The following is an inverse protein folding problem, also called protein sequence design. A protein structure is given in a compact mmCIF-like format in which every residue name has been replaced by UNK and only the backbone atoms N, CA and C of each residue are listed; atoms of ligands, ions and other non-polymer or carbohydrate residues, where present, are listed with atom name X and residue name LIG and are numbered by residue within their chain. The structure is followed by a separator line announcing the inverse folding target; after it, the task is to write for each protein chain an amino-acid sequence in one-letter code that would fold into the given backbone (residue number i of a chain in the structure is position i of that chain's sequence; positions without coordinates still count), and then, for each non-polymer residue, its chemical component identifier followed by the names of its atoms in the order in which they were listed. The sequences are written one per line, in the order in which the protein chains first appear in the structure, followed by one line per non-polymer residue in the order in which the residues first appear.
data_IF_374522362603
#
_entry.id   IF_374522362603
#
_cell.length_a   1.000
_cell.length_b   1.000
_cell.length_c   1.000
_cell.angle_alpha   90.00
_cell.angle_beta   90.00
_cell.angle_gamma   90.00
#
_symmetry.space_group_name_H-M   'P 1'
#
loop_
_entity.id
_entity.type
_entity.pdbx_description
1 polymer ?
#
# COMPACT_ATOMS: atom_id res chain seq x y z
N UNK A 1 -10.68 15.36 -30.51
CA UNK A 1 -10.48 13.61 -30.54
C UNK A 1 -9.59 13.19 -29.24
N UNK A 2 -9.79 11.11 -29.01
CA UNK A 2 -9.40 10.58 -28.30
C UNK A 2 -8.33 10.63 -28.64
N UNK A 3 -6.69 11.02 -27.20
CA UNK A 3 -5.87 11.27 -27.18
C UNK A 3 -4.69 10.29 -28.51
N UNK A 4 -5.24 9.63 -28.04
CA UNK A 4 -4.87 7.88 -29.28
C UNK A 4 -4.86 8.31 -30.67
N UNK A 5 -5.89 9.11 -31.07
CA UNK A 5 -5.43 9.47 -33.04
C UNK A 5 -4.83 10.72 -33.22
N UNK A 6 -4.06 11.50 -32.02
CA UNK A 6 -3.85 12.85 -33.02
C UNK A 6 -2.42 12.54 -33.01
N UNK A 7 -1.83 13.26 -33.92
CA UNK A 7 -0.27 13.15 -34.75
C UNK A 7 0.22 14.61 -34.18
N UNK A 8 2.10 14.44 -33.94
CA UNK A 8 2.69 15.70 -33.47
C UNK A 8 2.86 16.37 -35.20
N UNK A 9 3.51 17.33 -34.87
CA UNK A 9 4.24 18.47 -36.37
C UNK A 9 4.60 18.02 -37.41
N UNK A 10 5.12 16.49 -36.99
CA UNK A 10 6.26 15.73 -37.75
C UNK A 10 4.93 14.57 -38.07
N UNK A 11 3.47 14.29 -37.78
CA UNK A 11 2.79 13.61 -38.53
C UNK A 11 2.89 12.26 -37.48
N UNK A 12 3.60 11.79 -36.23
CA UNK A 12 3.85 10.69 -36.06
C UNK A 12 2.57 10.86 -34.74
N UNK A 13 2.85 9.28 -33.93
CA UNK A 13 1.88 9.84 -32.97
C UNK A 13 2.09 10.40 -31.97
N UNK A 14 1.10 11.63 -31.31
CA UNK A 14 1.51 12.27 -30.35
C UNK A 14 0.98 11.27 -28.84
N UNK A 15 2.18 11.72 -28.02
CA UNK A 15 2.09 11.17 -26.93
C UNK A 15 1.38 12.04 -26.11
N UNK A 16 0.70 10.88 -24.97
CA UNK A 16 -0.10 11.85 -24.06
C UNK A 16 0.76 13.06 -22.82
N UNK A 17 0.08 13.78 -22.65
CA UNK A 17 1.04 15.09 -21.59
C UNK A 17 0.51 14.85 -20.52
N UNK A 18 1.01 14.44 -19.24
CA UNK A 18 0.18 14.50 -17.52
C UNK A 18 0.90 15.52 -17.54
N UNK A 19 0.32 16.41 -16.92
CA UNK A 19 0.93 17.38 -15.35
C UNK A 19 0.71 16.68 -13.90
N UNK A 20 1.60 16.60 -13.47
CA UNK A 20 1.53 16.92 -11.74
C UNK A 20 0.75 18.02 -11.30
N UNK A 21 0.03 18.19 -10.51
CA UNK A 21 -0.37 19.56 -10.74
C UNK A 21 0.41 19.77 -9.01
N UNK A 22 0.14 18.89 -8.16
CA UNK A 22 0.42 18.38 -6.55
C UNK A 22 1.55 18.03 -6.19
N UNK A 23 2.78 17.89 -5.30
CA UNK A 23 3.92 16.52 -4.83
C UNK A 23 3.19 15.77 -4.20
N UNK A 24 4.18 14.51 -4.36
CA UNK A 24 3.64 13.21 -3.62
C UNK A 24 4.88 13.03 -2.32
N UNK A 25 3.67 13.15 -1.14
CA UNK A 25 4.52 13.39 0.25
C UNK A 25 5.29 14.58 0.39
N UNK A 26 5.48 15.88 -0.37
CA UNK A 26 6.30 17.24 -0.21
C UNK A 26 7.09 17.14 -1.18
N UNK A 27 7.31 16.00 -1.85
CA UNK A 27 8.14 15.63 -3.11
C UNK A 27 7.98 15.44 -4.26
N UNK A 28 8.16 15.59 -5.82
CA UNK A 28 8.07 15.33 -7.10
C UNK A 28 8.40 14.07 -7.49
N UNK A 29 7.76 13.51 -8.39
CA UNK A 29 8.19 12.10 -8.86
C UNK A 29 9.58 12.08 -9.41
N UNK A 30 10.25 11.42 -9.08
CA UNK A 30 11.86 10.47 -9.63
C UNK A 30 12.63 11.97 -10.06
N UNK A 31 13.23 12.21 -11.10
CA UNK A 31 13.94 13.00 -11.06
C UNK A 31 13.28 14.59 -12.14
N UNK A 32 12.10 14.46 -11.67
CA UNK A 32 11.77 15.78 -12.17
C UNK A 32 11.89 16.84 -10.86
N UNK A 33 12.55 17.83 -10.95
CA UNK A 33 13.43 19.13 -11.13
C UNK A 33 11.29 19.88 -10.80
N UNK A 34 11.85 20.78 -9.29
CA UNK A 34 10.51 21.66 -9.40
C UNK A 34 9.83 22.42 -10.43
N UNK A 35 10.68 21.91 -11.77
CA UNK A 35 10.06 22.50 -13.01
C UNK A 35 10.23 21.97 -14.23
N UNK A 36 10.64 20.39 -14.18
CA UNK A 36 11.12 19.15 -14.81
C UNK A 36 9.66 18.77 -16.03
N UNK A 37 10.47 18.46 -17.16
CA UNK A 37 9.94 17.02 -17.89
C UNK A 37 10.20 15.87 -18.42
N UNK A 38 9.88 14.61 -18.62
CA UNK A 38 10.40 13.52 -18.64
C UNK A 38 9.35 13.10 -19.49
N UNK A 39 10.27 11.98 -20.27
CA UNK A 39 8.82 10.97 -21.29
C UNK A 39 9.72 9.29 -20.17
N UNK A 40 8.60 9.01 -19.77
CA UNK A 40 8.32 7.92 -19.18
C UNK A 40 8.80 7.07 -20.04
N UNK A 41 9.77 5.82 -19.68
CA UNK A 41 10.13 4.71 -21.01
C UNK A 41 9.22 3.53 -20.93
N UNK A 42 8.38 3.80 -19.67
CA UNK A 42 7.47 2.46 -20.64
C UNK A 42 5.91 2.99 -20.54
N UNK A 43 5.40 3.99 -20.25
CA UNK A 43 4.57 4.71 -20.57
C UNK A 43 3.99 5.40 -22.04
N UNK A 44 4.65 5.67 -22.69
CA UNK A 44 4.90 6.17 -24.18
C UNK A 44 4.11 7.54 -23.79
N UNK A 45 4.54 8.23 -22.55
CA UNK A 45 3.82 9.61 -22.31
C UNK A 45 4.69 11.00 -21.90
N UNK A 46 4.49 11.79 -22.11
CA UNK A 46 5.25 12.65 -21.03
C UNK A 46 4.58 13.47 -19.88
N UNK A 47 5.31 13.31 -18.99
CA UNK A 47 4.75 13.72 -17.61
C UNK A 47 5.87 15.07 -17.42
N UNK A 48 5.22 16.14 -16.68
CA UNK A 48 5.96 17.26 -15.95
C UNK A 48 4.87 17.44 -14.73
N UNK A 49 5.84 18.53 -14.35
CA UNK A 49 5.34 19.13 -13.28
C UNK A 49 5.22 20.82 -13.49
N UNK A 50 5.55 21.09 -14.76
CA UNK A 50 5.50 22.32 -14.81
C UNK A 50 4.16 23.24 -15.34
N UNK A 51 3.78 24.29 -14.54
CA UNK A 51 2.42 24.37 -14.51
C UNK A 51 1.56 25.09 -15.77
N UNK A 52 2.79 25.88 -16.28
CA UNK A 52 2.99 26.46 -17.59
C UNK A 52 2.04 25.43 -18.53
N UNK A 53 2.35 24.10 -18.40
CA UNK A 53 2.12 23.03 -19.25
C UNK A 53 0.35 22.85 -19.30
N UNK A 54 -0.29 23.24 -18.02
CA UNK A 54 -1.87 23.12 -17.48
C UNK A 54 -2.31 23.24 -19.43
N UNK A 55 -2.60 24.28 -20.13
CA UNK A 55 -3.78 24.42 -21.54
C UNK A 55 -3.09 23.13 -22.27
N UNK A 56 -2.36 22.69 -22.25
CA UNK A 56 -1.59 22.08 -23.11
C UNK A 56 -1.42 20.11 -22.53
N UNK A 57 -1.69 19.60 -21.51
CA UNK A 57 -1.91 18.42 -20.61
C UNK A 57 -3.23 18.35 -21.10
N UNK A 58 -3.03 16.43 -21.66
CA UNK A 58 -4.21 15.45 -21.59
C UNK A 58 -5.34 15.24 -20.11
N UNK A 59 -4.22 15.11 -18.79
CA UNK A 59 -4.52 14.90 -17.88
C UNK A 59 -3.61 15.85 -16.64
N UNK A 60 -4.14 15.98 -15.61
CA UNK A 60 -3.75 16.78 -14.70
C UNK A 60 -4.21 16.02 -13.50
N UNK A 61 -2.73 15.37 -12.97
CA UNK A 61 -2.91 14.78 -11.41
C UNK A 61 -2.19 15.27 -10.74
N UNK A 62 -3.68 15.00 -9.11
CA UNK A 62 -3.59 15.87 -8.36
C UNK A 62 -3.73 14.78 -7.16
N UNK A 63 -2.07 14.37 -6.34
CA UNK A 63 -2.14 13.83 -5.46
C UNK A 63 -3.01 14.41 -4.06
N UNK A 64 -3.86 13.21 -3.36
CA UNK A 64 -4.91 14.06 -2.69
C UNK A 64 -4.02 14.47 -1.56
N UNK A 65 -3.32 13.55 -0.90
CA UNK A 65 -2.47 14.05 0.19
C UNK A 65 -1.87 15.65 0.21
N UNK A 66 -1.21 15.99 -0.82
CA UNK A 66 -1.03 17.14 -0.91
C UNK A 66 -1.55 18.77 -1.70
N UNK A 67 -3.05 17.66 -1.99
CA UNK A 67 -4.33 18.77 -2.64
C UNK A 67 -4.58 20.32 -1.60
N UNK A 68 -4.04 21.44 -1.55
CA UNK A 68 -4.55 22.62 -1.40
C UNK A 68 -5.72 22.92 -2.33
N UNK A 69 -7.08 22.77 -1.97
CA UNK A 69 -7.93 23.24 -1.90
C UNK A 69 -8.05 24.79 -2.82
N UNK A 70 -7.02 26.00 -2.66
CA UNK A 70 -6.90 27.10 -2.63
C UNK A 70 -5.73 27.41 -4.11
N UNK A 71 -5.53 25.99 -4.07
CA UNK A 71 -4.00 26.19 -5.16
C UNK A 71 -4.68 25.06 -6.74
N UNK A 72 -6.17 25.10 -6.56
CA UNK A 72 -6.42 24.06 -7.57
C UNK A 72 -6.57 25.25 -9.35
N UNK A 73 -6.37 24.83 -10.44
CA UNK A 73 -6.59 25.55 -11.49
C UNK A 73 -8.05 26.23 -11.71
N UNK A 74 -7.82 27.52 -11.92
CA UNK A 74 -9.32 27.98 -12.24
C UNK A 74 -10.15 26.97 -12.98
N UNK A 75 -9.42 27.08 -14.04
CA UNK A 75 -10.46 26.55 -15.44
C UNK A 75 -9.67 25.02 -15.75
N UNK A 76 -10.17 23.96 -16.22
CA UNK A 76 -10.00 23.08 -17.33
C UNK A 76 -9.85 22.82 -18.92
N UNK A 77 -8.72 22.67 -19.71
CA UNK A 77 -8.84 22.85 -20.82
C UNK A 77 -10.05 21.85 -21.80
N UNK A 78 -10.86 22.20 -22.61
CA UNK A 78 -11.73 20.71 -23.20
C UNK A 78 -10.96 19.65 -23.28
N UNK A 79 -11.75 18.43 -23.15
CA UNK A 79 -11.20 17.44 -23.19
C UNK A 79 -9.89 17.13 -22.01
N UNK A 80 -9.18 17.63 -21.33
CA UNK A 80 -8.54 17.65 -20.48
C UNK A 80 -9.12 16.89 -19.22
N UNK A 81 -9.12 15.85 -18.73
CA UNK A 81 -8.97 14.57 -17.14
C UNK A 81 -8.29 15.76 -16.03
N UNK A 82 -8.99 15.70 -15.11
CA UNK A 82 -8.68 15.70 -13.88
C UNK A 82 -9.02 14.55 -12.80
N UNK A 83 -7.72 14.08 -12.50
CA UNK A 83 -7.60 12.56 -12.16
C UNK A 83 -7.15 12.87 -10.37
N UNK A 84 -7.95 12.18 -9.27
CA UNK A 84 -7.60 12.43 -8.06
C UNK A 84 -6.75 11.22 -7.88
N UNK A 85 -5.86 11.03 -7.32
CA UNK A 85 -4.95 10.36 -7.09
C UNK A 85 -4.74 9.92 -5.53
N UNK A 86 -4.77 9.17 -5.47
CA UNK A 86 -4.07 8.86 -3.93
C UNK A 86 -3.98 7.16 -3.19
N UNK A 87 -2.99 6.54 -2.61
CA UNK A 87 -2.52 5.42 -2.19
C UNK A 87 -3.02 5.33 -0.87
N UNK A 88 -2.86 5.94 -0.06
CA UNK A 88 -3.34 6.14 1.37
C UNK A 88 -5.20 6.38 1.70
N UNK A 89 -5.33 5.81 2.56
CA UNK A 89 -6.74 5.55 3.03
C UNK A 89 -7.44 7.40 3.49
N UNK A 90 -8.60 7.54 3.20
CA UNK A 90 -8.88 8.93 3.56
C UNK A 90 -9.28 9.62 4.56
N UNK A 91 -9.25 8.66 5.97
CA UNK A 91 -8.21 9.54 7.23
C UNK A 91 -7.00 9.55 7.37
N UNK A 92 -6.22 9.18 7.13
CA UNK A 92 -4.42 9.82 6.91
C UNK A 92 -4.29 10.85 6.30
N UNK A 93 -4.95 10.93 4.72
CA UNK A 93 -4.69 12.23 4.62
C UNK A 93 -5.98 13.53 4.28
N UNK A 94 -6.68 13.44 5.49
CA UNK A 94 -7.96 14.51 5.66
C UNK A 94 -9.07 14.43 4.41
N UNK A 95 -8.97 13.78 3.57
CA UNK A 95 -9.66 13.86 2.48
C UNK A 95 -11.19 14.37 2.72
N UNK A 96 -11.59 14.49 3.42
CA UNK A 96 -13.03 15.00 3.96
C UNK A 96 -12.86 16.32 3.48
N UNK A 97 -11.51 17.01 3.54
CA UNK A 97 -11.02 18.75 3.00
C UNK A 97 -11.88 19.16 0.96
N UNK A 98 -11.89 17.61 1.03
CA UNK A 98 -11.28 17.44 -0.58
C UNK A 98 -12.86 17.47 -1.42
N UNK A 99 -13.96 17.06 -0.54
CA UNK A 99 -15.34 17.48 -0.87
C UNK A 99 -15.61 17.97 -1.98
N UNK A 100 -15.49 19.21 -1.73
CA UNK A 100 -15.99 20.53 -2.53
C UNK A 100 -15.58 20.25 -3.50
N UNK A 101 -14.06 19.88 -3.59
CA UNK A 101 -13.77 19.75 -5.54
C UNK A 101 -14.33 18.30 -6.33
N UNK A 102 -14.88 17.10 -5.14
CA UNK A 102 -15.08 16.12 -6.19
C UNK A 102 -15.94 16.12 -7.64
N UNK A 103 -17.05 17.06 -7.71
CA UNK A 103 -17.40 17.23 -9.13
C UNK A 103 -16.74 17.82 -10.09
N UNK A 104 -15.19 18.13 -9.70
CA UNK A 104 -14.12 18.76 -10.82
C UNK A 104 -13.52 17.81 -11.35
N UNK A 105 -13.44 16.52 -10.15
CA UNK A 105 -12.36 15.59 -10.79
C UNK A 105 -13.57 14.49 -11.87
N UNK A 106 -12.50 13.85 -12.98
CA UNK A 106 -12.60 12.93 -14.03
C UNK A 106 -13.00 11.71 -13.32
N UNK A 107 -11.53 11.30 -13.45
CA UNK A 107 -11.28 10.03 -12.86
C UNK A 107 -10.33 9.68 -11.15
N UNK A 108 -10.45 8.72 -10.98
CA UNK A 108 -10.04 8.46 -9.69
C UNK A 108 -8.74 7.37 -9.83
N UNK A 109 -7.94 7.57 -9.52
CA UNK A 109 -6.89 6.63 -9.74
C UNK A 109 -6.32 6.16 -8.00
N UNK A 110 -6.99 5.06 -7.69
CA UNK A 110 -6.74 4.67 -5.65
C UNK A 110 -6.28 3.25 -5.55
N UNK A 111 -6.24 2.88 -4.61
CA UNK A 111 -6.11 1.82 -4.38
C UNK A 111 -7.79 1.00 -4.35
N UNK A 112 -8.61 1.64 -4.31
CA UNK A 112 -10.28 0.68 -4.78
C UNK A 112 -9.70 0.41 -5.63
N UNK A 113 -10.68 -1.42 -5.46
CA UNK A 113 -10.86 -1.84 -7.04
C UNK A 113 -12.34 -1.14 -7.71
N UNK A 114 -12.62 0.06 -7.87
CA UNK A 114 -13.96 0.66 -8.07
C UNK A 114 -13.58 2.02 -8.67
N UNK A 115 -12.10 2.17 -8.71
CA UNK A 115 -11.68 3.78 -9.46
C UNK A 115 -11.36 3.20 -10.80
N UNK A 116 -11.27 4.57 -11.05
CA UNK A 116 -11.37 4.66 -12.53
C UNK A 116 -9.81 3.52 -13.15
N UNK A 117 -8.87 4.23 -12.76
CA UNK A 117 -7.65 3.45 -12.97
C UNK A 117 -6.89 2.91 -11.28
N UNK A 118 -6.80 1.62 -11.05
CA UNK A 118 -6.78 0.59 -9.89
C UNK A 118 -5.22 0.72 -9.38
N UNK A 119 -4.48 1.83 -8.53
CA UNK A 119 -3.12 1.46 -7.91
C UNK A 119 -3.18 1.08 -6.78
N UNK A 120 -2.14 -0.15 -6.58
CA UNK A 120 -2.07 -0.82 -5.39
C UNK A 120 -0.15 -0.43 -5.42
N UNK A 121 -0.28 -0.95 -4.31
CA UNK A 121 0.85 -1.03 -3.24
C UNK A 121 1.65 -2.18 -3.74
N UNK A 122 1.15 -3.39 -4.20
CA UNK A 122 1.69 -4.53 -4.89
C UNK A 122 0.74 -5.01 -5.49
N UNK A 123 0.97 -5.67 -6.70
CA UNK A 123 0.03 -7.09 -7.49
C UNK A 123 0.52 -8.01 -7.38
N UNK A 124 -0.48 -9.05 -7.28
CA UNK A 124 -0.43 -10.56 -6.72
C UNK A 124 -0.52 -11.79 -8.25
N UNK A 125 0.32 -11.64 -8.21
CA UNK A 125 0.52 -12.66 -9.71
C UNK A 125 0.67 -14.12 -9.42
N UNK A 126 -0.55 -14.91 -10.42
CA UNK A 126 -0.09 -16.38 -10.96
C UNK A 126 1.49 -16.71 -11.20
N UNK A 127 2.72 -17.45 -10.42
CA UNK A 127 3.74 -17.87 -11.38
C UNK A 127 3.45 -19.03 -12.51
N UNK A 128 3.81 -17.94 -13.53
CA UNK A 128 3.81 -19.36 -14.72
C UNK A 128 4.87 -20.52 -14.32
N UNK A 129 5.70 -20.17 -13.53
CA UNK A 129 6.73 -21.43 -12.97
C UNK A 129 6.31 -21.85 -11.28
N UNK A 130 5.92 -22.44 -10.91
CA UNK A 130 5.94 -22.97 -9.50
C UNK A 130 6.83 -23.76 -9.04
N UNK A 131 7.94 -23.14 -8.24
CA UNK A 131 9.02 -23.18 -7.98
C UNK A 131 8.78 -24.73 -6.54
N UNK A 132 9.24 -25.51 -6.45
CA UNK A 132 8.94 -26.34 -5.33
C UNK A 132 8.95 -25.58 -4.08
N UNK A 133 8.02 -25.63 -2.84
CA UNK A 133 8.21 -25.01 -2.23
C UNK A 133 8.68 -26.25 -0.93
N UNK A 134 9.68 -25.89 0.03
CA UNK A 134 10.53 -26.90 0.33
C UNK A 134 10.06 -26.73 1.90
N UNK A 135 9.35 -28.15 2.35
CA UNK A 135 9.10 -28.04 3.77
C UNK A 135 10.00 -28.32 4.43
N UNK A 136 11.29 -28.88 4.25
CA UNK A 136 12.27 -29.03 5.22
C UNK A 136 12.93 -27.79 5.40
N UNK A 137 13.39 -26.89 4.80
CA UNK A 137 13.46 -25.47 4.95
C UNK A 137 12.40 -24.57 5.56
N UNK A 138 11.40 -24.57 5.71
CA UNK A 138 10.50 -24.15 6.27
C UNK A 138 10.28 -24.50 7.85
N UNK A 139 10.59 -26.04 8.29
CA UNK A 139 10.49 -26.36 9.07
C UNK A 139 11.99 -26.15 10.05
N UNK A 140 12.71 -25.99 8.93
CA UNK A 140 14.50 -25.46 9.92
C UNK A 140 13.60 -23.85 10.24
N UNK A 141 13.13 -22.74 9.88
CA UNK A 141 13.46 -21.54 10.05
C UNK A 141 12.17 -21.57 11.02
N UNK A 142 11.21 -22.39 10.88
CA UNK A 142 10.42 -22.41 12.05
C UNK A 142 11.33 -22.99 13.44
N UNK A 143 11.81 -23.95 13.57
CA UNK A 143 12.53 -24.58 14.84
C UNK A 143 13.34 -23.27 15.18
N UNK A 144 14.16 -22.46 14.73
CA UNK A 144 14.68 -21.53 14.49
C UNK A 144 14.27 -20.40 15.40
N UNK A 145 12.93 -20.09 15.25
CA UNK A 145 12.10 -18.72 15.96
C UNK A 145 11.50 -19.20 16.86
N UNK A 146 12.21 -18.58 17.86
CA UNK A 146 12.09 -17.89 19.60
C UNK A 146 11.28 -17.06 20.13
N UNK A 147 10.66 -16.30 19.13
CA UNK A 147 10.10 -14.78 19.58
C UNK A 147 8.28 -15.41 18.56
N UNK A 148 7.31 -14.69 19.51
CA UNK A 148 5.93 -15.22 18.67
C UNK A 148 5.81 -13.89 17.70
N UNK A 149 5.98 -12.55 17.93
CA UNK A 149 4.78 -11.51 16.82
C UNK A 149 6.26 -10.22 17.10
N UNK A 150 6.00 -9.66 16.11
CA UNK A 150 6.62 -8.64 16.06
C UNK A 150 5.76 -7.44 14.94
N UNK A 151 5.63 -6.27 15.50
CA UNK A 151 5.01 -5.10 15.25
C UNK A 151 5.69 -3.62 14.82
N UNK A 152 6.91 -3.52 13.69
CA UNK A 152 7.54 -2.94 13.07
C UNK A 152 6.31 -1.38 12.60
N UNK A 153 5.95 -0.50 13.44
CA UNK A 153 5.20 0.53 13.37
C UNK A 153 6.20 1.73 13.68
N UNK A 154 5.61 3.03 13.48
CA UNK A 154 6.11 4.57 13.10
C UNK A 154 4.99 5.67 13.10
N UNK A 155 3.28 5.01 12.70
CA UNK A 155 2.27 5.93 12.99
C UNK A 155 1.62 5.23 14.27
N UNK A 156 1.78 6.09 15.23
CA UNK A 156 0.76 5.68 16.90
C UNK A 156 -0.07 6.30 17.48
N UNK A 157 -0.80 6.95 16.38
CA UNK A 157 -2.51 7.42 16.82
C UNK A 157 -2.71 7.81 15.41
N UNK A 158 -4.09 6.18 15.32
CA UNK A 158 -4.66 5.83 13.81
C UNK A 158 -6.20 5.63 14.15
N UNK A 159 -6.76 6.24 12.87
CA UNK A 159 -7.96 6.26 12.46
C UNK A 159 -8.86 4.88 13.26
N UNK A 160 -7.92 3.92 12.57
CA UNK A 160 -8.26 2.30 12.98
C UNK A 160 -8.18 1.96 14.54
N UNK A 161 -7.40 2.90 15.04
CA UNK A 161 -6.95 2.24 16.57
C UNK A 161 -6.50 1.19 17.27
N UNK A 162 -5.52 0.88 15.86
CA UNK A 162 -4.73 -0.26 15.58
C UNK A 162 -3.99 -0.53 17.22
N UNK A 163 -3.41 0.73 17.49
CA UNK A 163 -2.48 0.79 18.43
C UNK A 163 -3.22 0.48 19.90
N UNK A 164 -4.78 0.28 20.11
CA UNK A 164 -5.27 0.08 21.29
C UNK A 164 -5.96 -1.39 20.97
N UNK A 165 -5.51 -1.94 19.46
CA UNK A 165 -5.83 -3.48 19.91
C UNK A 165 -4.84 -4.18 20.08
N UNK A 166 -3.59 -3.51 19.94
CA UNK A 166 -2.35 -4.30 20.16
C UNK A 166 -2.25 -4.33 21.73
N UNK A 167 -2.22 -3.16 21.84
CA UNK A 167 -2.21 -3.09 23.58
C UNK A 167 -2.93 -4.11 24.18
N UNK A 168 -4.14 -4.53 23.80
CA UNK A 168 -5.05 -5.46 24.49
C UNK A 168 -4.38 -6.62 24.26
N UNK A 169 -3.61 -6.88 22.78
CA UNK A 169 -3.39 -8.27 22.37
C UNK A 169 -2.15 -8.50 23.09
N UNK A 170 -1.34 -7.49 23.86
CA UNK A 170 0.00 -7.81 24.12
C UNK A 170 -0.67 -8.45 25.77
N UNK A 171 -1.61 -8.49 26.11
CA UNK A 171 -1.58 -9.03 27.17
C UNK A 171 -2.15 -10.29 27.46
N UNK A 172 -2.43 -11.37 26.31
CA UNK A 172 -2.60 -12.45 26.26
C UNK A 172 -1.22 -12.72 25.33
N UNK A 173 -0.43 -12.43 24.93
CA UNK A 173 0.60 -13.10 24.12
C UNK A 173 1.78 -12.22 24.47
N UNK A 174 3.23 -12.34 24.03
CA UNK A 174 4.51 -11.43 23.52
C UNK A 174 4.12 -11.00 22.19
N UNK A 175 4.02 -9.39 21.98
CA UNK A 175 4.69 -8.60 20.90
C UNK A 175 5.83 -8.09 20.58
N UNK A 176 6.74 -7.88 20.57
CA UNK A 176 7.73 -6.92 20.11
C UNK A 176 7.05 -5.47 19.32
N UNK A 177 7.47 -4.88 19.58
CA UNK A 177 6.75 -3.46 18.79
C UNK A 177 8.17 -2.24 18.75
N UNK A 178 8.48 -2.22 17.66
CA UNK A 178 9.43 -1.53 17.20
C UNK A 178 9.01 -0.33 15.74
N UNK A 179 10.47 0.43 15.59
CA UNK A 179 10.14 1.75 15.03
C UNK A 179 9.51 2.98 15.80
N UNK A 180 9.18 3.68 15.16
CA UNK A 180 8.62 5.56 16.40
C UNK A 180 7.96 5.43 17.06
N UNK A 181 6.94 4.05 17.26
CA UNK A 181 6.27 4.02 18.46
C UNK A 181 6.62 2.65 19.53
N UNK A 182 7.74 2.54 19.45
CA UNK A 182 8.14 1.68 20.00
C UNK A 182 9.74 1.26 20.40
N UNK A 183 10.50 0.16 20.23
CA UNK A 183 12.10 0.55 20.74
C UNK A 183 13.08 -0.50 19.37
N UNK A 184 13.98 0.21 18.87
CA UNK A 184 14.61 0.11 17.56
C UNK A 184 14.34 0.37 16.44
N UNK A 185 14.46 0.94 15.32
CA UNK A 185 14.82 1.48 13.83
C UNK A 185 14.80 0.58 12.82
N UNK A 186 14.41 -0.64 12.64
CA UNK A 186 14.73 -1.69 11.75
C UNK A 186 13.56 -2.19 11.43
N UNK A 187 12.69 -1.44 10.39
CA UNK A 187 11.27 -1.52 10.40
C UNK A 187 10.73 -1.92 9.07
N UNK A 188 11.80 -1.71 7.99
CA UNK A 188 11.34 -1.82 6.61
C UNK A 188 11.88 -2.26 5.50
N UNK A 189 13.61 -2.49 5.85
CA UNK A 189 14.13 -2.80 5.11
C UNK A 189 13.78 -4.21 4.73
N UNK A 190 14.82 -5.00 3.20
CA UNK A 190 15.12 -6.15 3.53
C UNK A 190 15.63 -7.04 4.66
N UNK A 191 16.62 -6.58 5.01
CA UNK A 191 17.69 -7.06 6.23
C UNK A 191 16.62 -7.16 7.55
N UNK A 192 15.91 -6.60 7.44
CA UNK A 192 14.99 -6.16 9.00
C UNK A 192 14.19 -7.39 8.66
N UNK A 193 13.48 -7.42 7.21
CA UNK A 193 12.22 -8.59 7.36
C UNK A 193 13.63 -9.98 7.32
N UNK A 194 14.27 -10.38 6.91
CA UNK A 194 15.10 -11.56 6.77
C UNK A 194 15.69 -11.79 8.63
N UNK A 195 15.92 -10.47 9.13
CA UNK A 195 16.04 -10.94 10.93
C UNK A 195 14.40 -11.31 11.03
N UNK A 196 13.59 -10.71 10.92
CA UNK A 196 11.96 -11.02 11.23
C UNK A 196 11.94 -12.63 11.15
N UNK A 197 11.94 -12.99 9.89
CA UNK A 197 11.80 -14.20 9.03
C UNK A 197 12.58 -15.88 10.40
N UNK A 198 14.15 -14.99 10.57
CA UNK A 198 14.58 -15.76 11.91
C UNK A 198 14.27 -15.88 12.86
N UNK A 199 13.44 -15.17 13.92
CA UNK A 199 13.02 -14.90 14.73
C UNK A 199 11.66 -15.15 15.26
N UNK A 200 10.66 -14.76 14.43
CA UNK A 200 8.90 -14.36 15.21
C UNK A 200 8.42 -15.22 14.02
N UNK A 201 7.69 -15.41 13.99
CA UNK A 201 6.42 -16.75 13.63
C UNK A 201 5.31 -15.74 13.11
N UNK A 202 4.83 -14.48 13.63
CA UNK A 202 3.97 -13.74 13.13
C UNK A 202 5.16 -11.97 12.85
N UNK A 203 3.99 -11.78 11.90
CA UNK A 203 4.29 -10.32 11.64
C UNK A 203 3.09 -9.91 11.65
N UNK A 204 3.09 -8.39 12.42
CA UNK A 204 1.26 -7.59 12.74
C UNK A 204 1.47 -6.68 11.24
N UNK A 205 0.78 -7.07 10.34
CA UNK A 205 0.89 -6.25 8.96
C UNK A 205 -0.50 -5.23 9.41
N UNK A 206 -0.64 -4.61 10.48
CA UNK A 206 -1.89 -3.73 10.46
C UNK A 206 -1.87 -2.42 10.06
N UNK A 207 -2.76 -2.21 9.31
CA UNK A 207 -3.34 -1.23 8.39
C UNK A 207 -3.45 0.51 9.77
N UNK A 208 -3.29 1.03 9.31
CA UNK A 208 -3.42 2.49 10.48
C UNK A 208 -5.02 3.05 9.80
N UNK A 209 -5.60 2.35 9.09
CA UNK A 209 -7.07 2.53 8.61
C UNK A 209 -8.31 1.23 8.54
N UNK A 210 -9.04 1.56 8.40
CA UNK A 210 -9.47 0.05 8.38
C UNK A 210 -10.50 0.41 7.14
N UNK A 211 -10.53 0.43 5.84
CA UNK A 211 -10.98 0.65 4.87
C UNK A 211 -11.10 -0.39 3.79
N UNK A 212 -12.65 -0.54 2.93
CA UNK A 212 -12.66 -1.83 1.68
C UNK A 212 -11.41 -1.28 0.83
N UNK A 213 -11.10 -2.30 0.56
CA UNK A 213 -9.51 -2.72 -0.76
C UNK A 213 -8.38 -2.22 -0.04
N UNK A 214 -8.47 -1.40 1.26
CA UNK A 214 -7.06 -1.11 1.66
C UNK A 214 -5.97 -1.97 2.44
N UNK A 215 -4.63 -2.58 1.80
CA UNK A 215 -4.04 -2.90 1.58
C UNK A 215 -2.98 -2.36 1.39
N UNK A 216 -1.51 -2.35 2.01
CA UNK A 216 -0.62 -2.02 1.70
C UNK A 216 0.84 -2.58 1.64
N UNK A 217 2.24 -2.26 1.45
CA UNK A 217 3.10 -3.02 1.51
C UNK A 217 3.03 -3.88 3.03
N UNK A 218 2.45 -3.56 3.72
CA UNK A 218 2.97 -4.18 5.17
C UNK A 218 2.40 -5.41 5.21
N UNK A 219 1.27 -6.05 4.16
CA UNK A 219 0.93 -7.82 3.71
C UNK A 219 2.03 -8.04 3.13
N UNK A 220 2.40 -7.23 1.88
CA UNK A 220 2.57 -7.85 0.20
C UNK A 220 4.51 -8.06 0.60
N UNK A 221 5.21 -6.97 1.65
CA UNK A 221 6.33 -7.21 1.35
C UNK A 221 6.88 -8.32 2.75
N UNK A 222 5.52 -8.89 3.63
CA UNK A 222 5.75 -10.06 4.86
C UNK A 222 5.50 -11.46 3.71
N UNK A 223 4.75 -11.19 3.23
CA UNK A 223 4.37 -12.78 2.03
C UNK A 223 5.68 -13.11 1.27
N UNK A 224 7.23 -12.21 1.12
CA UNK A 224 8.38 -12.11 0.68
C UNK A 224 9.32 -13.33 1.43
N UNK A 225 8.63 -13.09 2.72
CA UNK A 225 9.55 -14.92 3.59
C UNK A 225 8.79 -15.74 4.64
N UNK A 226 9.44 -16.49 5.08
CA UNK A 226 9.06 -17.64 5.98
C UNK A 226 8.47 -16.99 7.24
N UNK A 227 7.32 -16.17 6.87
CA UNK A 227 6.80 -15.43 8.32
C UNK A 227 5.25 -15.62 7.97
N UNK A 228 4.46 -15.50 9.09
CA UNK A 228 3.12 -15.40 8.73
C UNK A 228 2.24 -14.11 9.08
N UNK A 229 1.76 -13.19 8.14
CA UNK A 229 1.44 -12.09 8.18
C UNK A 229 -0.12 -11.76 8.98
N UNK A 230 -0.28 -11.24 10.11
CA UNK A 230 -1.27 -10.95 10.75
C UNK A 230 -1.93 -9.75 10.25
N UNK A 231 -2.89 -9.49 9.90
CA UNK A 231 -3.83 -8.65 9.56
C UNK A 231 -4.78 -8.27 10.18
N UNK A 232 -5.14 -6.75 9.76
CA UNK A 232 -5.77 -5.95 11.02
C UNK A 232 -6.40 -4.39 9.77
N UNK A 233 -7.67 -4.20 9.25
CA UNK A 233 -7.84 -3.31 8.20
C UNK A 233 -8.87 -3.75 6.85
N UNK A 234 -8.22 -4.28 6.32
CA UNK A 234 -9.68 -4.30 4.76
C UNK A 234 -10.29 -5.08 5.18
N UNK A 235 -11.61 -4.59 4.80
CA UNK A 235 -13.20 -5.50 5.12
C UNK A 235 -13.40 -6.62 3.89
N UNK A 236 -12.21 -7.25 3.30
CA UNK A 236 -12.43 -7.85 1.63
C UNK A 236 -12.43 -9.56 1.84
N UNK A 237 -13.19 -10.02 1.32
CA UNK A 237 -12.13 -11.28 0.65
C UNK A 237 -11.38 -11.10 -0.42
N UNK A 238 -10.14 -11.54 -0.09
CA UNK A 238 -8.78 -11.42 -1.34
C UNK A 238 -8.19 -11.13 -1.57
N UNK A 239 -7.13 -10.19 -0.14
CA UNK A 239 -6.54 -9.13 -0.28
C UNK A 239 -4.88 -9.60 -1.15
N UNK A 240 -4.48 -11.46 -0.58
CA UNK A 240 -3.59 -12.21 -1.02
C UNK A 240 -4.49 -13.27 -1.02
N UNK A 241 -3.27 -14.78 -1.92
CA UNK A 241 -3.60 -15.91 -1.77
C UNK A 241 -4.60 -16.66 -0.37
N UNK A 242 -5.92 -17.21 -0.62
CA UNK A 242 -6.01 -17.39 0.55
C UNK A 242 -6.01 -18.66 1.49
N UNK A 243 -5.55 -18.12 2.57
CA UNK A 243 -4.68 -18.86 3.68
C UNK A 243 -3.50 -18.67 3.69
N UNK A 244 -2.94 -17.45 2.96
CA UNK A 244 -1.93 -17.24 3.19
C UNK A 244 -1.42 -15.93 4.41
N UNK A 245 -2.75 -16.03 5.23
CA UNK A 245 -2.60 -14.79 6.08
C UNK A 245 -3.66 -15.22 7.37
N UNK A 246 -3.80 -14.66 8.41
CA UNK A 246 -4.25 -14.20 9.46
C UNK A 246 -4.96 -13.22 9.45
N UNK A 247 -6.54 -13.01 9.56
CA UNK A 247 -7.42 -11.73 9.73
C UNK A 247 -7.94 -11.72 10.83
N UNK A 248 -6.62 -10.63 11.91
CA UNK A 248 -7.43 -10.55 13.20
C UNK A 248 -8.79 -10.17 13.81
N UNK A 249 -9.21 -9.29 12.43
CA UNK A 249 -11.41 -9.48 12.61
C UNK A 249 -11.83 -10.19 12.18
N UNK A 250 -11.43 -11.29 11.89
CA UNK A 250 -12.52 -12.70 12.08
C UNK A 250 -12.30 -13.66 13.77
N UNK A 251 -11.80 -12.60 14.87
CA UNK A 251 -11.34 -12.84 15.94
C UNK A 251 -12.43 -12.30 16.64
N UNK A 252 -13.22 -13.26 17.65
CA UNK A 252 -14.21 -12.67 18.65
C UNK A 252 -13.59 -11.70 19.52
N UNK A 253 -12.22 -11.41 20.18
CA UNK A 253 -11.36 -10.70 20.38
C UNK A 253 -9.83 -11.03 20.03
N UNK A 254 -9.11 -9.93 20.80
CA UNK A 254 -7.55 -9.72 20.86
C UNK A 254 -7.11 -11.38 21.68
N UNK A 255 -7.72 -11.85 22.38
CA UNK A 255 -7.09 -12.97 23.49
C UNK A 255 -7.49 -14.43 22.63
N UNK A 256 -8.59 -14.14 21.52
CA UNK A 256 -9.22 -15.38 21.19
C UNK A 256 -8.13 -15.31 19.72
N UNK A 257 -7.45 -14.53 19.07
CA UNK A 257 -5.81 -14.51 18.39
C UNK A 257 -5.20 -14.65 18.83
N UNK A 258 -4.78 -14.17 20.21
CA UNK A 258 -3.51 -14.52 20.92
C UNK A 258 -3.71 -16.40 20.96
N UNK A 259 -4.67 -16.85 21.31
CA UNK A 259 -4.70 -18.42 21.79
C UNK A 259 -4.63 -18.67 20.43
N UNK A 260 -4.82 -18.56 19.77
CA UNK A 260 -4.85 -18.99 18.11
C UNK A 260 -3.42 -19.29 17.31
N UNK A 261 -3.15 -17.72 17.84
CA UNK A 261 -1.63 -17.63 17.40
C UNK A 261 -0.52 -18.33 17.88
N UNK A 262 -0.54 -18.96 19.18
CA UNK A 262 -0.05 -19.13 20.34
C UNK A 262 -0.24 -21.12 19.79
N UNK A 263 -1.29 -21.55 19.36
CA UNK A 263 -1.65 -22.75 18.94
C UNK A 263 -0.98 -22.50 17.44
N UNK A 264 -1.06 -22.13 16.59
CA UNK A 264 0.21 -21.98 15.33
C UNK A 264 1.13 -22.33 15.24
N UNK A 265 1.92 -21.18 16.67
CA UNK A 265 3.39 -21.65 16.33
C UNK A 265 3.48 -22.76 17.11
N UNK A 266 3.30 -23.06 17.98
CA UNK A 266 3.50 -24.68 18.56
C UNK A 266 3.34 -25.72 17.50
N UNK A 267 2.48 -25.62 16.54
CA UNK A 267 2.23 -26.50 15.46
C UNK A 267 2.87 -26.47 14.18
N UNK A 268 3.32 -27.20 13.45
CA UNK A 268 4.32 -26.73 12.74
C UNK A 268 3.18 -27.33 11.52
N UNK A 269 2.22 -28.11 11.79
CA UNK A 269 1.20 -28.57 10.78
C UNK A 269 0.39 -27.69 10.36
N UNK A 270 -0.17 -27.04 11.15
CA UNK A 270 -0.96 -25.91 11.47
C UNK A 270 -0.22 -24.63 10.61
N UNK A 271 1.47 -24.50 11.08
CA UNK A 271 1.78 -23.22 10.91
C UNK A 271 2.02 -22.83 9.10
N UNK A 272 2.76 -24.55 8.74
CA UNK A 272 2.77 -24.92 7.30
C UNK A 272 1.73 -24.28 6.37
N UNK A 273 0.42 -24.48 6.78
CA UNK A 273 -0.33 -24.35 5.93
C UNK A 273 -0.76 -22.60 5.51
N UNK A 274 0.13 -21.98 5.70
CA UNK A 274 -0.02 -20.18 5.78
C UNK A 274 1.15 -20.10 3.89
N UNK A 275 1.41 -21.28 4.09
CA UNK A 275 2.64 -21.19 2.63
C UNK A 275 2.59 -22.31 1.65
N UNK A 276 1.13 -23.05 1.49
CA UNK A 276 0.98 -24.06 0.46
C UNK A 276 -0.58 -24.00 0.50
#
# INVERSE_FOLDING_TARGET
MPFFRRKDKLGRPDKPRILLWTTIFGGWYSYLDPRGTAELPFGRCYISNDRRTLAISDAVVFYACDMNGSDLPARRAPGQKWVFWTMEAPTGCHMYRLVPFKSSMNWTMTYRRDSDIVTTYAEVERKKKVTPFSVARLKTVWKGKTRLAIWPVSHCNTSAKREDFVRELRRHMPVDVIGKCGRSSCTRSPSCYQQFERKYFFHLSFENSICKDYVTEKLYATQLYDIVPVTFGAKKKRLAPPGSYIDALKFSSPKDLAGYLKKVARNFKLYRRYFT
#
